data_IF_660016759332
#
_entry.id   IF_660016759332
#
_cell.length_a   1.000
_cell.length_b   1.000
_cell.length_c   1.000
_cell.angle_alpha   90.00
_cell.angle_beta   90.00
_cell.angle_gamma   90.00
#
_symmetry.space_group_name_H-M   'P 1'
#
loop_
_entity.id
_entity.type
_entity.pdbx_description
1 polymer ?
#
# COMPACT_ATOMS: atom_id res chain seq x y z
N UNK A 1 13.33 6.78 14.58
CA UNK A 1 11.76 6.71 13.66
C UNK A 1 12.08 7.41 12.24
N UNK A 2 11.95 6.44 11.59
CA UNK A 2 11.83 7.56 9.95
C UNK A 2 11.32 8.39 9.90
N UNK A 3 11.73 9.91 9.06
CA UNK A 3 11.80 11.01 9.03
C UNK A 3 10.60 11.08 7.61
N UNK A 4 9.77 10.65 7.50
CA UNK A 4 8.91 10.68 6.34
C UNK A 4 8.75 12.08 5.66
N UNK A 5 8.51 12.73 6.42
CA UNK A 5 8.31 14.00 5.63
C UNK A 5 9.73 14.63 5.00
N UNK A 6 10.85 14.74 5.66
CA UNK A 6 12.16 14.65 5.57
C UNK A 6 12.38 13.54 4.39
N UNK A 7 12.22 13.07 4.28
CA UNK A 7 12.67 11.91 2.92
C UNK A 7 11.54 12.54 1.81
N UNK A 8 10.33 12.89 1.89
CA UNK A 8 9.33 13.26 0.49
C UNK A 8 9.93 14.77 0.00
N UNK A 9 10.65 15.42 1.17
CA UNK A 9 11.73 16.74 0.16
C UNK A 9 12.04 16.54 -0.38
N UNK A 10 13.31 15.18 0.20
CA UNK A 10 14.70 15.24 -1.08
C UNK A 10 13.95 14.43 -2.16
N UNK A 11 12.98 13.60 -1.88
CA UNK A 11 12.49 12.68 -3.08
C UNK A 11 11.82 13.56 -3.90
N UNK A 12 11.26 14.99 -3.76
CA UNK A 12 10.64 15.96 -4.87
C UNK A 12 11.83 16.66 -5.22
N UNK A 13 12.97 16.99 -4.13
CA UNK A 13 13.61 18.05 -5.01
C UNK A 13 14.45 16.75 -6.28
N UNK A 14 14.91 15.74 -5.87
CA UNK A 14 15.49 14.51 -6.88
C UNK A 14 14.14 15.01 -7.90
N UNK A 15 12.79 14.97 -7.65
CA UNK A 15 11.95 14.82 -9.06
C UNK A 15 11.88 15.83 -9.67
N UNK A 16 12.40 17.03 -8.86
CA UNK A 16 12.50 18.36 -9.73
C UNK A 16 13.95 18.40 -11.01
N UNK A 17 15.27 17.01 -10.38
CA UNK A 17 15.94 17.50 -11.25
C UNK A 17 15.96 16.46 -12.41
N UNK A 18 15.24 15.63 -12.48
CA UNK A 18 14.90 14.91 -13.61
C UNK A 18 13.68 15.46 -14.40
N UNK A 19 12.91 16.71 -13.50
CA UNK A 19 12.51 17.29 -14.69
C UNK A 19 12.86 18.33 -15.85
N UNK A 20 14.36 18.25 -15.14
CA UNK A 20 15.49 19.36 -15.95
C UNK A 20 15.35 18.72 -17.65
N UNK A 21 15.09 17.56 -17.55
CA UNK A 21 15.72 16.40 -18.69
C UNK A 21 14.84 15.71 -19.01
N UNK A 22 13.66 15.80 -18.41
CA UNK A 22 12.67 14.71 -18.56
C UNK A 22 11.02 15.48 -18.59
N UNK A 23 10.30 15.44 -19.28
CA UNK A 23 8.47 16.07 -19.56
C UNK A 23 8.05 15.10 -18.37
N UNK A 24 7.29 15.83 -17.66
CA UNK A 24 6.64 15.06 -16.12
C UNK A 24 5.78 14.09 -16.40
N UNK A 25 4.84 14.01 -18.39
CA UNK A 25 4.47 13.11 -18.32
C UNK A 25 4.90 11.81 -19.08
N UNK A 26 6.48 11.91 -18.92
CA UNK A 26 7.09 10.22 -19.11
C UNK A 26 8.05 10.29 -17.89
N UNK A 27 7.46 10.92 -16.46
CA UNK A 27 8.37 10.34 -15.65
C UNK A 27 6.84 9.20 -14.73
N UNK A 28 7.42 8.41 -14.64
CA UNK A 28 6.49 7.78 -13.14
C UNK A 28 7.05 7.79 -11.73
N UNK A 29 6.60 8.06 -10.59
CA UNK A 29 7.03 7.61 -9.30
C UNK A 29 6.37 6.71 -8.98
N UNK A 30 7.68 5.70 -9.05
CA UNK A 30 6.84 4.21 -8.32
C UNK A 30 6.95 4.02 -6.59
N UNK A 31 8.10 4.22 -6.64
CA UNK A 31 8.06 5.15 -4.74
C UNK A 31 8.76 6.51 -4.43
N UNK A 32 8.66 6.40 -2.91
CA UNK A 32 9.78 7.68 -3.11
C UNK A 32 11.20 7.34 -3.12
N UNK A 33 11.91 6.66 -3.65
CA UNK A 33 13.26 6.48 -3.70
C UNK A 33 13.44 6.23 -5.27
N UNK A 34 12.44 5.64 -6.17
CA UNK A 34 12.31 4.93 -7.71
C UNK A 34 11.58 5.65 -8.24
N UNK A 35 11.65 5.87 -9.96
CA UNK A 35 11.40 6.57 -10.55
C UNK A 35 11.42 5.57 -12.08
N UNK A 36 10.23 5.68 -12.90
CA UNK A 36 11.14 4.91 -14.29
C UNK A 36 10.53 6.63 -15.29
N UNK A 37 11.50 6.75 -16.20
CA UNK A 37 11.97 7.42 -17.27
C UNK A 37 11.90 7.04 -18.35
N UNK A 38 10.66 7.20 -19.54
CA UNK A 38 10.93 7.38 -20.38
C UNK A 38 11.46 8.10 -21.37
N UNK A 39 12.77 7.93 -22.35
CA UNK A 39 13.87 8.40 -22.66
C UNK A 39 13.45 8.29 -24.28
N UNK A 40 12.56 7.44 -24.93
CA UNK A 40 12.65 6.92 -26.02
C UNK A 40 12.44 8.13 -27.06
N UNK A 41 11.55 8.74 -27.16
CA UNK A 41 11.02 10.09 -28.22
C UNK A 41 12.13 11.35 -28.14
N UNK A 42 13.02 11.37 -27.41
CA UNK A 42 14.21 12.75 -26.73
C UNK A 42 15.41 12.94 -27.90
N UNK A 43 15.23 14.22 -28.12
CA UNK A 43 16.17 14.70 -29.07
C UNK A 43 17.82 14.81 -28.76
N UNK A 44 18.31 14.07 -27.47
CA UNK A 44 19.60 13.73 -27.09
C UNK A 44 20.48 13.74 -28.19
N UNK A 45 21.30 14.51 -27.97
CA UNK A 45 22.20 13.83 -28.97
C UNK A 45 23.47 12.64 -27.95
N UNK A 46 23.11 11.95 -27.51
CA UNK A 46 23.84 11.22 -26.28
C UNK A 46 23.12 9.70 -26.33
N UNK A 47 23.31 9.10 -26.12
CA UNK A 47 22.95 7.58 -25.83
C UNK A 47 22.16 7.26 -24.26
N UNK A 48 21.42 6.98 -24.11
CA UNK A 48 20.48 6.61 -22.98
C UNK A 48 21.25 6.41 -21.83
N UNK A 49 22.84 5.44 -21.69
CA UNK A 49 23.59 5.56 -20.50
C UNK A 49 24.21 7.02 -20.48
N UNK A 50 24.98 7.91 -21.04
CA UNK A 50 25.52 8.97 -21.06
C UNK A 50 24.51 9.88 -20.29
N UNK A 51 23.09 10.11 -20.89
CA UNK A 51 22.24 10.88 -20.28
C UNK A 51 21.60 9.83 -18.66
N UNK A 52 21.68 8.84 -18.69
CA UNK A 52 21.25 8.51 -17.19
C UNK A 52 22.54 8.85 -16.51
N UNK A 53 24.02 8.95 -16.84
CA UNK A 53 25.20 9.33 -15.79
C UNK A 53 24.95 10.52 -16.03
N UNK A 54 24.39 11.43 -16.19
CA UNK A 54 24.42 13.15 -16.46
C UNK A 54 23.12 13.49 -15.61
N UNK A 55 22.28 12.39 -15.64
CA UNK A 55 21.32 12.92 -14.89
C UNK A 55 21.58 12.29 -12.80
N UNK A 56 22.01 11.33 -12.93
CA UNK A 56 22.66 10.64 -12.02
C UNK A 56 23.77 11.57 -11.19
N UNK A 57 24.59 12.12 -11.87
CA UNK A 57 25.62 13.19 -11.42
C UNK A 57 25.26 14.45 -11.01
N UNK A 58 23.72 15.09 -11.84
CA UNK A 58 22.95 16.30 -11.42
C UNK A 58 22.34 15.48 -10.05
N UNK A 59 21.76 15.02 -9.65
CA UNK A 59 21.10 14.34 -8.20
C UNK A 59 21.97 13.93 -7.41
N UNK A 60 23.12 13.54 -7.48
CA UNK A 60 24.47 13.87 -6.76
C UNK A 60 25.25 15.30 -6.24
N UNK A 61 25.13 15.89 -6.79
CA UNK A 61 25.56 17.51 -6.98
C UNK A 61 24.68 18.66 -6.46
N UNK A 62 23.06 18.08 -6.66
CA UNK A 62 22.35 18.74 -5.80
C UNK A 62 22.00 18.47 -4.59
N UNK A 63 21.68 17.21 -4.27
CA UNK A 63 21.10 16.23 -3.21
C UNK A 63 22.56 15.63 -2.11
N UNK A 64 23.57 15.31 -2.27
CA UNK A 64 24.52 14.58 -1.88
C UNK A 64 23.99 13.21 -2.25
N UNK A 65 23.24 12.78 -2.68
CA UNK A 65 22.33 11.49 -2.89
C UNK A 65 22.91 10.67 -4.41
N UNK A 66 23.41 9.20 -4.11
CA UNK A 66 23.95 8.69 -5.48
C UNK A 66 22.76 8.05 -5.26
N UNK A 67 22.43 7.16 -6.89
CA UNK A 67 21.52 6.97 -7.84
C UNK A 67 21.95 5.72 -8.35
N UNK A 68 21.09 4.85 -8.83
CA UNK A 68 21.79 3.52 -9.31
C UNK A 68 20.77 3.40 -10.38
N UNK A 69 21.23 3.24 -11.75
CA UNK A 69 19.94 2.91 -13.12
C UNK A 69 20.12 1.67 -13.51
N UNK A 70 19.18 0.73 -13.91
CA UNK A 70 18.67 0.06 -15.43
C UNK A 70 18.35 1.06 -16.04
N UNK A 71 18.76 0.44 -17.50
CA UNK A 71 18.19 0.56 -18.90
C UNK A 71 17.60 -0.69 -19.56
N UNK A 72 16.34 -0.35 -19.88
CA UNK A 72 15.55 -1.72 -20.30
C UNK A 72 14.69 -0.74 -22.00
N UNK A 73 15.19 -1.81 -23.12
CA UNK A 73 13.81 -1.81 -23.53
C UNK A 73 12.16 -1.63 -23.33
N UNK A 74 12.11 -1.78 -22.13
CA UNK A 74 10.29 -2.02 -21.34
C UNK A 74 10.97 -2.17 -19.81
N UNK A 75 9.77 -1.38 -19.17
CA UNK A 75 9.88 -1.58 -17.90
C UNK A 75 10.21 -2.66 -16.74
N UNK A 76 9.67 -4.06 -17.46
CA UNK A 76 10.80 -5.18 -16.84
C UNK A 76 11.92 -4.76 -17.09
N UNK A 77 12.26 -4.63 -17.99
CA UNK A 77 13.91 -5.04 -18.29
C UNK A 77 14.56 -3.96 -17.85
N UNK A 78 14.43 -2.50 -17.56
CA UNK A 78 14.64 -1.50 -16.64
C UNK A 78 14.67 -1.87 -15.46
N UNK A 79 13.44 -2.39 -14.81
CA UNK A 79 13.84 -2.64 -13.61
C UNK A 79 14.40 -3.83 -12.79
N UNK A 80 14.61 -5.03 -13.88
CA UNK A 80 15.55 -6.11 -13.59
C UNK A 80 17.04 -5.89 -13.70
N UNK A 81 17.65 -4.60 -14.54
CA UNK A 81 19.01 -4.36 -15.06
C UNK A 81 19.44 -3.58 -13.98
N UNK A 82 18.43 -2.78 -12.97
CA UNK A 82 18.51 -1.93 -12.21
C UNK A 82 18.60 -2.91 -10.46
N UNK A 83 17.65 -3.80 -10.24
CA UNK A 83 17.87 -4.86 -9.14
C UNK A 83 18.91 -5.94 -9.09
N UNK A 84 18.78 -6.70 -10.40
CA UNK A 84 19.30 -8.12 -10.36
C UNK A 84 21.24 -6.94 -10.67
N UNK A 85 21.42 -6.53 -11.78
CA UNK A 85 22.69 -6.35 -12.40
C UNK A 85 23.28 -4.94 -11.73
N UNK A 86 22.67 -3.48 -11.74
CA UNK A 86 23.17 -2.47 -11.11
C UNK A 86 23.47 -2.57 -10.01
N UNK A 87 22.78 -2.94 -9.21
CA UNK A 87 23.03 -2.99 -7.60
C UNK A 87 24.16 -3.91 -7.32
N UNK A 88 24.67 -4.86 -8.10
CA UNK A 88 25.47 -5.97 -7.79
C UNK A 88 27.03 -5.51 -8.24
N UNK A 89 27.19 -4.66 -9.06
CA UNK A 89 28.42 -4.32 -9.92
C UNK A 89 29.23 -3.12 -9.56
N UNK A 90 30.56 -2.93 -9.56
CA UNK A 90 31.49 -1.94 -9.10
C UNK A 90 30.78 -0.73 -9.62
N UNK A 91 30.84 -0.15 -8.76
CA UNK A 91 30.64 1.66 -9.51
C UNK A 91 31.81 2.10 -10.27
N UNK A 92 31.82 2.97 -11.74
CA UNK A 92 32.49 3.50 -12.17
C UNK A 92 33.53 4.59 -11.63
N UNK A 93 33.98 5.32 -12.20
CA UNK A 93 35.33 6.51 -11.57
C UNK A 93 34.45 7.62 -11.29
N UNK A 94 32.99 7.95 -11.76
CA UNK A 94 32.06 8.71 -10.82
C UNK A 94 31.54 8.28 -9.68
N UNK A 95 31.25 6.81 -9.61
CA UNK A 95 30.30 6.30 -8.58
C UNK A 95 29.34 6.09 -8.80
N UNK A 96 28.94 5.95 -10.46
CA UNK A 96 27.67 5.73 -10.59
C UNK A 96 27.72 3.62 -10.92
N UNK A 97 26.62 3.39 -10.89
CA UNK A 97 26.28 2.12 -11.36
C UNK A 97 24.79 1.89 -12.22
N UNK A 98 25.00 1.50 -13.76
CA UNK A 98 24.15 2.15 -14.43
C UNK A 98 24.10 0.16 -15.13
N UNK A 99 23.00 -0.73 -15.30
CA UNK A 99 23.41 -1.57 -16.52
C UNK A 99 22.35 -1.67 -17.35
N UNK A 100 22.16 -2.68 -18.12
CA UNK A 100 21.37 -2.17 -19.74
C UNK A 100 21.17 -3.42 -20.17
N UNK A 101 20.23 -3.44 -20.59
CA UNK A 101 19.36 -4.75 -20.70
C UNK A 101 18.34 -4.90 -21.92
N UNK A 102 18.29 -5.56 -23.18
CA UNK A 102 18.04 -5.91 -23.60
C UNK A 102 16.77 -7.50 -23.70
N UNK A 103 16.12 -7.48 -24.37
CA UNK A 103 15.28 -9.18 -24.64
C UNK A 103 16.40 -10.15 -24.65
N UNK A 104 17.34 -9.93 -25.50
CA UNK A 104 18.10 -11.53 -25.77
C UNK A 104 19.32 -11.36 -24.53
N UNK A 105 19.78 -10.28 -24.14
CA UNK A 105 20.87 -10.02 -23.02
C UNK A 105 20.11 -10.77 -22.07
N UNK A 106 18.48 -10.27 -21.36
CA UNK A 106 18.44 -10.78 -20.50
C UNK A 106 17.87 -12.31 -20.46
N UNK A 107 17.49 -13.12 -21.66
CA UNK A 107 17.65 -14.47 -22.16
C UNK A 107 19.12 -15.20 -21.68
N UNK A 108 19.45 -14.67 -22.15
CA UNK A 108 21.08 -15.31 -22.13
C UNK A 108 21.56 -14.72 -20.65
N UNK A 109 21.40 -13.96 -20.01
CA UNK A 109 22.58 -13.87 -18.73
C UNK A 109 21.12 -13.99 -17.18
N UNK A 110 20.10 -13.81 -17.71
CA UNK A 110 19.46 -13.77 -16.75
C UNK A 110 18.45 -14.91 -16.21
N UNK A 111 17.91 -15.53 -17.01
CA UNK A 111 17.30 -16.80 -17.53
C UNK A 111 17.75 -17.71 -16.24
N UNK A 112 18.83 -18.37 -16.05
CA UNK A 112 19.46 -18.97 -14.91
C UNK A 112 19.58 -18.40 -13.63
N UNK A 113 19.61 -16.92 -13.32
CA UNK A 113 19.20 -16.58 -11.88
C UNK A 113 18.42 -17.11 -11.12
N UNK A 114 19.01 -17.08 -9.85
CA UNK A 114 18.09 -17.46 -8.84
C UNK A 114 18.62 -16.36 -7.37
N UNK A 115 17.58 -16.28 -6.60
CA UNK A 115 16.04 -16.27 -6.47
C UNK A 115 15.42 -15.91 -7.42
N UNK A 116 14.44 -16.79 -7.56
CA UNK A 116 12.69 -16.10 -8.34
C UNK A 116 12.37 -14.86 -8.31
N UNK A 117 12.48 -14.27 -6.68
CA UNK A 117 12.14 -12.83 -5.59
C UNK A 117 12.83 -12.18 -5.90
N UNK A 118 14.23 -12.44 -6.81
CA UNK A 118 14.30 -11.37 -7.14
C UNK A 118 14.13 -10.16 -8.49
N UNK A 119 13.40 -11.07 -8.97
CA UNK A 119 12.44 -10.26 -9.82
C UNK A 119 10.82 -9.42 -9.86
N UNK A 120 11.41 -8.44 -10.85
CA UNK A 120 10.00 -7.74 -10.09
C UNK A 120 8.81 -8.81 -10.47
N UNK A 121 7.65 -8.02 -9.05
CA UNK A 121 6.56 -9.18 -9.52
C UNK A 121 6.59 -10.08 -9.19
N UNK A 122 7.57 -10.85 -8.91
CA UNK A 122 7.71 -12.08 -8.42
C UNK A 122 8.07 -12.26 -6.72
N UNK A 123 6.66 -12.06 -6.40
CA UNK A 123 6.40 -12.33 -4.61
C UNK A 123 6.97 -13.68 -4.16
N UNK A 124 7.38 -14.21 -3.23
CA UNK A 124 7.47 -15.69 -2.54
C UNK A 124 6.40 -16.64 -2.78
N UNK A 125 4.90 -16.12 -2.89
CA UNK A 125 3.56 -16.88 -2.74
C UNK A 125 3.84 -17.77 -4.39
N UNK A 126 4.12 -16.82 -5.28
CA UNK A 126 4.41 -17.25 -6.84
C UNK A 126 5.67 -17.89 -6.89
N UNK A 127 6.68 -17.86 -6.06
CA UNK A 127 8.14 -18.18 -6.39
C UNK A 127 7.82 -20.22 -5.83
N UNK A 128 7.20 -19.58 -4.32
CA UNK A 128 6.63 -21.00 -3.76
C UNK A 128 6.16 -21.86 -4.65
N UNK A 129 5.05 -21.39 -5.31
CA UNK A 129 4.26 -22.64 -6.50
C UNK A 129 5.21 -23.05 -7.17
N UNK A 130 6.08 -21.70 -8.11
CA UNK A 130 6.59 -22.41 -9.31
C UNK A 130 7.24 -23.32 -8.83
N UNK A 131 8.72 -23.25 -7.99
CA UNK A 131 9.23 -24.55 -7.60
C UNK A 131 8.53 -25.60 -6.99
N UNK A 132 7.69 -25.82 -6.21
CA UNK A 132 6.80 -27.48 -5.80
C UNK A 132 6.49 -27.66 -7.57
N UNK A 133 6.40 -26.86 -8.46
CA UNK A 133 6.24 -27.53 -10.17
C UNK A 133 7.62 -27.84 -10.81
N UNK A 134 8.93 -27.36 -9.96
CA UNK A 134 9.79 -27.93 -10.53
C UNK A 134 11.13 -26.75 -11.44
N UNK A 135 9.96 -25.18 -11.36
CA UNK A 135 10.57 -24.39 -11.57
C UNK A 135 10.97 -23.49 -10.59
N UNK A 136 12.46 -22.94 -10.75
CA UNK A 136 13.51 -22.58 -10.31
C UNK A 136 13.92 -21.09 -10.47
N UNK A 137 13.36 -20.61 -11.72
CA UNK A 137 14.32 -19.79 -12.77
C UNK A 137 13.25 -19.31 -13.82
N UNK A 138 13.75 -17.91 -14.27
CA UNK A 138 12.54 -17.57 -15.20
C UNK A 138 12.93 -18.22 -16.88
N UNK A 139 13.91 -18.19 -17.04
CA UNK A 139 13.67 -19.67 -17.97
C UNK A 139 13.32 -20.91 -18.06
N UNK A 140 13.19 -22.13 -16.65
CA UNK A 140 12.24 -22.88 -16.23
C UNK A 140 10.49 -22.27 -16.41
N UNK A 141 10.39 -21.01 -16.41
CA UNK A 141 8.87 -20.29 -16.63
C UNK A 141 9.02 -20.27 -18.11
N UNK A 142 9.41 -19.66 -18.91
CA UNK A 142 9.74 -19.44 -20.36
C UNK A 142 9.23 -21.21 -21.30
N UNK A 143 10.48 -21.82 -21.24
CA UNK A 143 10.32 -22.86 -21.16
C UNK A 143 8.48 -23.98 -20.90
N UNK A 144 8.27 -23.99 -19.80
CA UNK A 144 7.13 -24.55 -19.63
C UNK A 144 5.49 -23.82 -20.24
N UNK A 145 6.19 -21.96 -20.52
CA UNK A 145 4.69 -21.89 -21.47
C UNK A 145 4.71 -21.77 -23.05
N UNK A 146 5.95 -22.90 -23.19
CA UNK A 146 6.03 -23.40 -24.63
C UNK A 146 5.50 -24.56 -24.20
N UNK A 147 5.82 -25.90 -23.23
CA UNK A 147 5.31 -27.48 -23.26
C UNK A 147 4.34 -27.39 -23.05
N UNK A 148 4.06 -26.57 -21.55
CA UNK A 148 2.56 -26.70 -21.00
C UNK A 148 1.62 -25.15 -20.22
N UNK A 149 1.64 -24.37 -21.31
CA UNK A 149 1.21 -22.95 -20.70
C UNK A 149 -0.53 -23.23 -19.52
N UNK A 150 -1.15 -24.19 -19.99
CA UNK A 150 -2.14 -24.61 -18.94
C UNK A 150 -1.59 -24.92 -17.89
N UNK A 151 -0.55 -25.62 -17.60
CA UNK A 151 -0.43 -25.45 -16.20
C UNK A 151 0.09 -23.89 -15.59
N UNK A 152 0.57 -22.83 -16.30
CA UNK A 152 0.59 -21.57 -15.49
C UNK A 152 -0.56 -21.04 -15.16
N UNK A 153 -1.42 -21.46 -16.18
CA UNK A 153 -3.03 -20.24 -16.35
C UNK A 153 -3.45 -21.27 -14.81
N UNK A 154 -3.69 -22.55 -14.31
CA UNK A 154 -4.31 -23.39 -13.14
C UNK A 154 -3.47 -22.82 -12.33
N UNK A 155 -2.63 -22.40 -11.94
CA UNK A 155 -1.57 -22.20 -11.23
C UNK A 155 -1.90 -20.20 -10.74
N UNK A 156 -1.70 -19.99 -11.85
CA UNK A 156 -2.15 -18.58 -11.74
C UNK A 156 -2.97 -17.09 -12.17
N UNK A 157 -3.49 -18.19 -12.80
CA UNK A 157 -4.95 -17.31 -13.42
C UNK A 157 -4.56 -16.61 -14.73
N UNK A 158 -5.43 -15.36 -14.58
CA UNK A 158 -5.24 -14.42 -15.20
C UNK A 158 -3.58 -13.77 -15.43
N UNK A 159 -3.04 -14.13 -14.45
CA UNK A 159 -1.58 -14.00 -13.99
C UNK A 159 -0.64 -14.56 -14.31
N UNK A 160 -0.84 -15.63 -15.23
CA UNK A 160 -0.25 -15.98 -15.90
C UNK A 160 0.68 -15.22 -17.29
N UNK A 161 -0.31 -14.80 -17.90
CA UNK A 161 0.06 -14.03 -19.18
C UNK A 161 1.60 -12.99 -18.52
N UNK A 162 1.12 -12.00 -17.39
CA UNK A 162 2.25 -11.58 -17.15
C UNK A 162 3.81 -11.98 -17.01
N UNK A 163 3.51 -13.14 -16.19
CA UNK A 163 4.24 -13.92 -15.92
C UNK A 163 5.24 -14.60 -16.44
N UNK A 164 4.46 -14.81 -18.09
CA UNK A 164 5.07 -15.27 -19.36
C UNK A 164 5.69 -14.82 -20.22
N UNK A 165 4.94 -13.51 -19.71
CA UNK A 165 5.98 -12.35 -21.01
C UNK A 165 7.16 -11.73 -20.18
N UNK A 166 7.18 -11.40 -18.59
CA UNK A 166 8.43 -11.04 -17.90
C UNK A 166 9.35 -12.67 -18.09
N UNK A 167 8.94 -13.72 -18.30
CA UNK A 167 10.18 -14.91 -18.29
C UNK A 167 10.82 -14.76 -19.54
N UNK A 168 10.01 -14.02 -20.66
CA UNK A 168 10.40 -13.67 -21.98
C UNK A 168 11.23 -12.16 -22.39
N UNK A 169 11.42 -11.59 -21.12
CA UNK A 169 11.55 -10.12 -21.28
C UNK A 169 10.86 -9.41 -21.63
N UNK A 170 9.57 -9.24 -22.28
CA UNK A 170 8.43 -8.71 -22.45
C UNK A 170 7.52 -8.07 -21.30
N UNK A 171 7.15 -7.10 -22.01
CA UNK A 171 6.49 -6.10 -20.83
C UNK A 171 5.48 -5.12 -22.14
N UNK A 172 4.17 -4.88 -21.88
CA UNK A 172 3.46 -4.68 -22.81
C UNK A 172 2.97 -3.27 -22.03
N UNK A 173 3.31 -2.99 -20.84
CA UNK A 173 2.96 -1.62 -20.04
C UNK A 173 3.78 -0.13 -20.69
N UNK A 174 3.16 0.31 -20.81
CA UNK A 174 3.93 1.33 -21.35
C UNK A 174 3.59 3.08 -20.51
N UNK A 175 4.27 3.89 -20.46
CA UNK A 175 3.67 5.22 -19.42
C UNK A 175 2.71 5.75 -19.60
N UNK A 176 2.13 5.90 -20.86
CA UNK A 176 0.73 6.17 -20.80
C UNK A 176 -0.13 5.90 -20.56
N UNK A 177 -0.41 4.13 -20.69
CA UNK A 177 -0.84 3.30 -20.02
C UNK A 177 -1.01 3.12 -18.64
N UNK A 178 -0.26 3.64 -18.03
CA UNK A 178 -0.15 3.62 -16.38
C UNK A 178 -0.89 4.90 -16.04
N UNK A 179 -0.04 6.19 -16.47
CA UNK A 179 -0.94 6.80 -16.17
C UNK A 179 -2.54 7.63 -16.91
N UNK A 180 -2.42 6.48 -17.68
CA UNK A 180 -4.38 6.48 -17.55
C UNK A 180 -5.29 5.60 -16.96
N UNK A 181 -4.50 4.51 -16.42
CA UNK A 181 -5.13 3.56 -15.72
C UNK A 181 -5.81 4.46 -14.44
N UNK A 182 -7.19 3.76 -13.95
CA UNK A 182 -8.07 3.66 -13.69
C UNK A 182 -8.45 2.78 -12.22
N UNK A 183 -8.08 2.48 -11.35
CA UNK A 183 -8.55 1.58 -10.52
C UNK A 183 -9.58 1.26 -10.55
N UNK A 184 -10.33 0.27 -10.73
CA UNK A 184 -11.80 -0.25 -10.47
C UNK A 184 -12.27 -0.41 -8.60
N UNK A 185 -11.09 -0.51 -8.18
CA UNK A 185 -11.83 -1.13 -6.49
C UNK A 185 -10.86 -0.03 -6.12
N UNK A 186 -11.24 1.35 -5.09
CA UNK A 186 -10.42 2.10 -4.29
C UNK A 186 -10.68 1.71 -2.82
N UNK A 187 -9.52 1.84 -2.02
CA UNK A 187 -9.42 1.97 -0.75
C UNK A 187 -8.48 2.60 0.11
N UNK A 188 -8.88 3.35 1.00
CA UNK A 188 -7.72 4.48 2.00
C UNK A 188 -7.60 2.63 3.70
N UNK A 189 -6.40 2.91 3.65
CA UNK A 189 -5.99 2.36 4.42
C UNK A 189 -5.04 3.08 5.88
N UNK A 190 -5.40 2.81 7.34
CA UNK A 190 -4.54 3.36 8.24
C UNK A 190 -3.56 1.86 9.03
N UNK A 191 -2.51 1.93 9.16
CA UNK A 191 -1.07 0.78 9.37
C UNK A 191 -0.99 1.22 10.60
N UNK A 192 -1.31 0.75 11.94
CA UNK A 192 -0.27 0.77 12.90
C UNK A 192 0.57 -0.34 13.44
N UNK A 193 1.82 -0.09 13.66
CA UNK A 193 2.67 -0.97 14.13
C UNK A 193 2.92 -0.77 15.94
N UNK A 194 2.25 -1.22 16.86
CA UNK A 194 2.22 -0.36 18.43
C UNK A 194 4.19 -0.87 18.94
N UNK A 195 4.46 -0.42 19.70
CA UNK A 195 5.18 0.10 19.93
C UNK A 195 6.13 -1.26 21.56
N UNK A 196 5.20 -1.35 21.67
CA UNK A 196 4.88 -2.62 22.54
C UNK A 196 3.94 -3.68 22.56
N UNK A 197 3.56 -4.69 22.68
CA UNK A 197 2.63 -5.60 23.22
C UNK A 197 1.56 -4.40 24.03
N UNK A 198 0.01 -4.93 23.74
CA UNK A 198 -0.79 -3.92 24.11
C UNK A 198 -1.85 -4.70 24.25
N UNK A 199 -2.48 -4.56 25.95
CA UNK A 199 -3.93 -5.62 25.69
C UNK A 199 -5.14 -5.15 24.90
N UNK A 200 -6.24 -5.74 24.74
CA UNK A 200 -7.48 -5.56 23.77
C UNK A 200 -7.82 -4.69 23.93
N UNK A 201 -8.16 -4.00 25.48
CA UNK A 201 -8.89 -2.43 25.62
C UNK A 201 -7.77 -1.20 25.13
N UNK A 202 -6.23 -1.54 25.83
CA UNK A 202 -5.50 -0.36 24.79
C UNK A 202 -5.03 -0.46 23.61
N UNK A 203 -5.59 -1.03 22.56
CA UNK A 203 -5.50 -1.53 21.38
C UNK A 203 -6.63 -1.21 20.35
N UNK A 204 -7.81 -1.53 21.56
CA UNK A 204 -9.16 -0.64 20.77
C UNK A 204 -9.37 0.93 20.87
N UNK A 205 -8.52 1.68 21.84
CA UNK A 205 -8.37 2.86 22.30
C UNK A 205 -7.96 3.30 21.14
N UNK A 206 -6.49 2.66 20.49
CA UNK A 206 -5.78 3.12 19.56
C UNK A 206 -6.34 2.93 18.23
N UNK A 207 -7.58 2.12 18.00
CA UNK A 207 -8.24 1.71 17.08
C UNK A 207 -9.17 2.54 16.43
N UNK A 208 -9.54 3.45 17.92
CA UNK A 208 -10.56 4.36 17.54
C UNK A 208 -10.03 6.04 17.26
N UNK A 209 -8.79 6.01 17.50
CA UNK A 209 -7.79 7.30 16.91
C UNK A 209 -6.97 6.88 15.48
N UNK A 210 -7.25 5.78 15.12
CA UNK A 210 -6.91 5.40 13.75
C UNK A 210 -8.47 5.94 12.86
N UNK A 211 -9.67 5.36 13.71
CA UNK A 211 -11.12 5.71 12.77
C UNK A 211 -11.03 7.22 12.62
N UNK A 212 -10.65 7.76 13.73
CA UNK A 212 -11.03 9.17 13.69
C UNK A 212 -10.13 9.90 12.61
N UNK A 213 -8.58 9.37 12.38
CA UNK A 213 -7.81 10.18 11.41
C UNK A 213 -7.98 9.53 10.57
N UNK A 214 -8.45 8.38 10.01
CA UNK A 214 -9.10 7.65 8.80
C UNK A 214 -10.18 8.64 8.19
N UNK A 215 -11.44 8.83 9.08
CA UNK A 215 -12.49 9.69 8.49
C UNK A 215 -12.17 11.25 8.25
N UNK A 216 -10.81 11.70 8.94
CA UNK A 216 -10.66 13.15 9.02
C UNK A 216 -10.04 12.93 7.17
N UNK A 217 -9.06 12.23 6.72
CA UNK A 217 -8.63 11.60 5.51
C UNK A 217 -9.57 11.68 4.26
N UNK A 218 -10.56 10.70 4.64
CA UNK A 218 -11.80 10.57 3.53
C UNK A 218 -12.50 12.02 3.49
N UNK A 219 -13.26 12.96 4.43
CA UNK A 219 -13.12 14.23 4.27
C UNK A 219 -11.99 15.33 3.59
N UNK A 220 -10.89 15.14 4.08
CA UNK A 220 -9.85 15.76 3.44
C UNK A 220 -10.43 15.53 1.68
N UNK A 221 -10.13 14.66 1.44
CA UNK A 221 -10.14 13.95 0.10
C UNK A 221 -11.38 14.23 -0.37
N UNK A 222 -12.61 14.67 -0.01
CA UNK A 222 -14.45 14.63 -1.07
C UNK A 222 -14.80 12.77 -0.59
N UNK A 223 -14.32 12.03 -0.18
CA UNK A 223 -14.77 10.66 0.01
C UNK A 223 -15.47 9.83 0.66
N UNK A 224 -16.19 8.96 0.75
CA UNK A 224 -17.04 8.11 1.46
C UNK A 224 -16.37 6.61 1.02
N UNK A 225 -17.29 5.77 2.22
CA UNK A 225 -17.32 4.57 2.38
C UNK A 225 -18.25 3.67 2.61
N UNK A 226 -18.78 2.70 2.14
CA UNK A 226 -20.12 1.93 2.98
C UNK A 226 -19.02 0.62 3.72
N UNK A 227 -17.85 0.44 4.03
CA UNK A 227 -17.31 -0.64 4.59
C UNK A 227 -16.47 -0.49 5.08
N UNK A 228 -16.05 -0.57 6.31
CA UNK A 228 -14.44 -0.78 7.19
C UNK A 228 -14.08 -2.35 7.57
N UNK A 229 -13.17 -2.35 7.10
CA UNK A 229 -11.98 -3.87 7.35
C UNK A 229 -10.86 -3.85 8.25
N UNK A 230 -10.79 -4.44 9.04
CA UNK A 230 -9.86 -4.60 10.52
C UNK A 230 -9.14 -5.71 10.87
N UNK A 231 -7.93 -5.48 10.83
CA UNK A 231 -7.03 -6.41 10.55
C UNK A 231 -5.99 -6.26 11.96
N UNK A 232 -6.30 -7.39 12.53
CA UNK A 232 -5.51 -7.06 14.28
C UNK A 232 -4.37 -8.26 14.30
N UNK A 233 -3.20 -8.40 14.19
CA UNK A 233 -1.90 -9.18 14.12
C UNK A 233 -1.71 -9.31 16.07
N UNK A 234 -1.37 -10.24 16.42
CA UNK A 234 -1.14 -10.61 17.60
C UNK A 234 0.43 -10.77 17.81
N UNK A 235 0.75 -10.38 18.89
CA UNK A 235 2.43 -10.31 19.45
C UNK A 235 2.84 -11.79 19.53
N UNK A 236 3.96 -12.02 19.35
CA UNK A 236 4.85 -13.15 19.48
C UNK A 236 4.51 -13.92 21.23
N UNK A 237 4.13 -12.78 21.62
CA UNK A 237 4.69 -13.09 23.49
C UNK A 237 3.61 -14.15 23.92
N UNK A 238 2.47 -13.96 23.24
CA UNK A 238 1.26 -15.33 23.43
C UNK A 238 1.60 -16.66 23.08
N UNK A 239 3.07 -16.56 21.87
CA UNK A 239 3.27 -18.15 22.10
C UNK A 239 4.37 -18.29 22.83
N UNK A 240 5.36 -17.60 23.81
CA UNK A 240 6.58 -17.24 24.27
C UNK A 240 6.22 -17.45 25.63
N UNK A 241 5.14 -16.91 26.03
CA UNK A 241 5.36 -16.49 27.46
C UNK A 241 4.44 -17.86 27.88
N UNK A 242 5.07 -18.69 29.21
CA UNK A 242 4.75 -19.72 29.52
C UNK A 242 3.11 -19.88 30.08
N UNK A 243 2.79 -18.85 30.66
CA UNK A 243 1.57 -18.12 30.88
C UNK A 243 0.41 -18.43 30.05
N UNK A 244 0.65 -17.46 29.09
CA UNK A 244 -0.02 -17.13 27.91
C UNK A 244 -0.33 -18.49 26.86
N UNK A 245 1.33 -18.85 26.45
CA UNK A 245 0.75 -20.15 25.76
C UNK A 245 0.13 -21.26 26.19
N UNK A 246 0.62 -21.61 27.46
CA UNK A 246 -0.58 -22.70 28.04
C UNK A 246 -1.83 -22.31 27.79
N UNK A 247 -2.66 -21.10 28.09
CA UNK A 247 -4.06 -20.07 27.86
C UNK A 247 -3.97 -20.55 26.31
N UNK A 248 -3.70 -20.35 25.45
CA UNK A 248 -3.64 -20.18 23.76
C UNK A 248 -4.00 -21.50 23.19
N UNK A 249 -4.83 -21.74 22.81
CA UNK A 249 -5.37 -23.02 21.94
C UNK A 249 -5.66 -22.93 20.62
N UNK A 250 -5.98 -21.93 20.32
CA UNK A 250 -6.26 -21.21 18.57
C UNK A 250 -5.28 -21.48 17.98
N UNK A 251 -5.61 -21.74 16.21
CA UNK A 251 -4.59 -21.36 15.52
C UNK A 251 -3.92 -20.69 15.23
N UNK A 252 -2.49 -21.06 14.87
CA UNK A 252 -1.11 -20.11 14.77
C UNK A 252 -1.00 -20.56 13.47
N UNK A 253 0.22 -19.14 12.66
CA UNK A 253 0.45 -19.07 11.37
C UNK A 253 1.62 -18.66 11.75
N UNK A 254 2.76 -18.14 10.74
CA UNK A 254 3.73 -17.69 10.80
C UNK A 254 3.65 -15.90 10.24
N UNK A 255 4.57 -15.41 10.60
CA UNK A 255 4.45 -14.04 10.29
C UNK A 255 5.30 -13.76 9.07
N UNK A 256 5.11 -12.33 8.35
CA UNK A 256 6.44 -12.25 6.99
C UNK A 256 7.77 -12.41 7.67
N UNK A 257 8.31 -12.70 8.68
CA UNK A 257 9.62 -12.83 9.38
C UNK A 257 10.00 -14.17 9.45
N UNK A 258 8.59 -15.13 9.11
CA UNK A 258 9.02 -17.08 9.71
C UNK A 258 8.51 -17.13 11.17
N UNK A 259 8.02 -15.87 11.87
CA UNK A 259 8.09 -16.31 13.27
C UNK A 259 6.06 -16.17 13.84
N UNK A 260 6.63 -17.30 14.34
CA UNK A 260 5.17 -18.12 14.84
C UNK A 260 4.27 -17.28 15.87
N UNK A 261 2.95 -16.88 15.36
CA UNK A 261 2.45 -16.04 15.95
C UNK A 261 0.99 -16.62 15.90
N UNK A 262 -0.30 -16.16 17.00
CA UNK A 262 -1.77 -16.63 16.86
C UNK A 262 -2.08 -16.00 15.73
N UNK A 263 -2.85 -16.96 14.98
CA UNK A 263 -3.71 -16.52 13.75
C UNK A 263 -4.41 -14.95 13.78
N UNK A 264 -3.94 -14.15 12.71
CA UNK A 264 -4.77 -12.65 12.83
C UNK A 264 -5.75 -12.33 12.51
N UNK A 265 -6.70 -11.61 13.75
CA UNK A 265 -8.09 -11.46 13.55
C UNK A 265 -8.47 -10.51 12.39
N UNK A 266 -9.20 -11.19 11.39
CA UNK A 266 -9.92 -10.45 10.31
C UNK A 266 -11.16 -10.29 10.05
N UNK A 267 -11.70 -9.00 9.47
CA UNK A 267 -13.43 -8.96 9.18
C UNK A 267 -13.74 -7.89 8.33
N UNK A 268 -14.89 -7.66 8.75
CA UNK A 268 -15.24 -6.31 7.61
C UNK A 268 -16.47 -5.74 8.40
N UNK A 269 -16.90 -4.72 8.33
CA UNK A 269 -18.16 -4.27 8.80
C UNK A 269 -18.80 -3.25 7.39
N UNK A 270 -20.11 -3.42 7.66
CA UNK A 270 -20.29 -2.63 6.32
C UNK A 270 -21.21 -1.37 7.15
N UNK A 271 -21.27 -0.08 6.54
CA UNK A 271 -22.43 0.92 7.10
C UNK A 271 -23.31 1.21 6.23
N UNK A 272 -24.17 1.66 7.07
CA UNK A 272 -25.78 1.93 6.60
C UNK A 272 -26.06 1.95 5.42
N UNK A 273 -25.01 3.58 5.40
CA UNK A 273 -24.89 4.09 3.69
C UNK A 273 -23.47 4.69 3.71
N UNK A 274 -23.09 4.64 2.31
CA UNK A 274 -21.61 5.72 2.72
C UNK A 274 -21.52 7.07 3.07
N UNK A 275 -19.84 7.18 3.83
CA UNK A 275 -20.02 7.76 4.73
C UNK A 275 -19.02 8.38 5.45
N UNK A 276 -18.12 9.85 5.09
CA UNK A 276 -17.00 9.90 6.12
C UNK A 276 -17.47 10.49 7.52
N UNK A 277 -18.35 9.91 8.66
CA UNK A 277 -18.62 10.22 9.31
C UNK A 277 -18.03 9.85 10.35
N UNK A 278 -16.95 10.48 11.47
CA UNK A 278 -16.19 9.77 12.33
C UNK A 278 -17.12 9.25 13.30
N UNK A 279 -17.81 9.25 13.48
CA UNK A 279 -18.92 8.25 14.57
C UNK A 279 -18.78 7.45 13.67
N UNK A 280 -19.63 7.29 13.13
CA UNK A 280 -20.04 6.07 11.70
C UNK A 280 -19.08 5.35 11.72
N UNK A 281 -17.81 5.56 11.48
CA UNK A 281 -16.93 5.17 11.20
C UNK A 281 -16.07 4.53 12.12
N UNK A 282 -16.17 4.97 13.77
CA UNK A 282 -15.81 4.76 14.61
C UNK A 282 -16.03 3.73 15.61
N UNK A 283 -17.94 3.55 15.29
CA UNK A 283 -18.65 2.71 16.04
C UNK A 283 -18.48 1.64 15.18
N UNK A 284 -18.50 1.97 13.49
CA UNK A 284 -18.52 0.41 13.05
C UNK A 284 -17.27 -0.66 13.51
N UNK A 285 -15.72 0.34 13.31
CA UNK A 285 -14.57 0.21 13.60
C UNK A 285 -14.95 -1.06 15.10
N UNK A 286 -14.91 -0.36 16.18
CA UNK A 286 -15.17 -0.60 17.34
C UNK A 286 -16.21 -1.64 17.73
N UNK A 287 -17.53 -2.04 16.71
CA UNK A 287 -18.03 -2.89 17.09
C UNK A 287 -17.38 -4.52 16.10
N UNK A 288 -16.75 -3.58 15.07
CA UNK A 288 -16.13 -5.35 14.33
C UNK A 288 -15.12 -5.63 15.15
N UNK A 289 -14.03 -4.59 16.15
CA UNK A 289 -13.27 -5.09 16.73
C UNK A 289 -13.86 -6.27 18.25
N UNK A 290 -14.70 -5.12 18.38
CA UNK A 290 -15.20 -6.44 19.92
C UNK A 290 -15.65 -7.83 19.34
N UNK A 291 -16.19 -7.80 18.31
CA UNK A 291 -16.94 -9.07 17.29
C UNK A 291 -15.78 -10.12 17.16
N UNK A 292 -14.60 -9.53 16.45
CA UNK A 292 -13.72 -10.40 16.05
C UNK A 292 -12.04 -10.75 16.92
N UNK A 293 -12.17 -9.74 17.70
CA UNK A 293 -10.92 -9.43 18.36
C UNK A 293 -10.97 -10.61 19.99
N UNK A 294 -9.29 -11.46 20.20
CA UNK A 294 -9.61 -12.57 21.52
C UNK A 294 -9.09 -11.61 22.49
N UNK A 295 -10.26 -11.01 23.26
CA UNK A 295 -9.35 -10.60 24.48
C UNK A 295 -8.64 -10.42 25.57
N UNK A 296 -8.17 -11.93 25.14
CA UNK A 296 -7.16 -12.61 26.15
C UNK A 296 -5.78 -12.28 25.81
N UNK A 297 -5.64 -12.16 24.29
CA UNK A 297 -4.51 -11.67 23.50
C UNK A 297 -3.81 -10.56 23.60
N UNK A 298 -2.15 -10.55 23.76
CA UNK A 298 -1.87 -9.18 23.09
C UNK A 298 -1.52 -8.45 21.76
N UNK A 299 -1.79 -7.41 21.09
CA UNK A 299 -2.21 -6.99 19.98
C UNK A 299 -0.75 -6.61 19.62
N UNK A 300 -0.19 -6.38 18.61
CA UNK A 300 0.78 -6.00 18.09
C UNK A 300 0.77 -5.29 17.13
N UNK A 301 -0.37 -5.28 16.21
CA UNK A 301 -0.07 -4.42 14.93
C UNK A 301 -2.03 -4.42 14.56
N UNK A 302 -1.93 -3.23 13.85
CA UNK A 302 -3.65 -3.27 13.29
C UNK A 302 -3.62 -2.69 11.95
N UNK A 303 -4.53 -2.88 10.93
CA UNK A 303 -4.77 -1.85 9.76
C UNK A 303 -6.48 -1.80 9.92
N UNK A 304 -6.71 -0.62 9.86
CA UNK A 304 -8.15 -0.39 9.12
C UNK A 304 -8.32 0.38 8.04
N UNK A 305 -8.95 0.04 7.14
CA UNK A 305 -9.00 0.12 5.87
C UNK A 305 -10.71 0.49 5.41
N UNK A 306 -10.83 1.50 5.00
CA UNK A 306 -12.14 1.93 4.25
C UNK A 306 -11.91 1.25 3.05
N UNK A 307 -12.75 0.55 2.40
CA UNK A 307 -13.09 0.37 1.46
C UNK A 307 -14.23 0.91 0.74
N UNK A 308 -13.77 0.06 -0.82
CA UNK A 308 -15.25 0.54 -2.06
C UNK A 308 -15.54 2.70 -1.67
N UNK A 309 -14.07 2.98 -1.42
CA UNK A 309 -14.65 4.25 -1.33
C UNK A 309 -15.13 5.15 -3.16
N UNK A 310 -16.07 6.13 -2.77
CA UNK A 310 -16.07 6.72 -4.18
C UNK A 310 -16.15 8.88 -3.65
N UNK A 311 -16.10 9.04 -4.78
CA UNK A 311 -16.38 10.55 -4.45
C UNK A 311 -18.12 10.46 -3.91
N UNK A 312 -18.07 11.88 -2.64
CA UNK A 312 -19.21 11.91 -2.01
C UNK A 312 -20.23 12.64 -2.71
N UNK A 313 -19.87 13.17 -4.09
CA UNK A 313 -20.90 13.77 -4.83
C UNK A 313 -21.08 12.80 -6.28
N UNK A 314 -20.44 11.27 -5.98
CA UNK A 314 -21.20 9.90 -6.69
C UNK A 314 -21.45 8.99 -5.68
N UNK A 315 -21.55 9.57 -4.62
CA UNK A 315 -22.45 7.87 -3.53
C UNK A 315 -23.56 8.14 -3.71
N UNK A 316 -24.46 6.95 -3.59
CA UNK A 316 -25.42 6.84 -3.95
C UNK A 316 -26.33 7.00 -2.59
N UNK A 317 -27.20 7.75 -2.56
CA UNK A 317 -28.28 8.25 -1.31
C UNK A 317 -28.28 6.67 -1.10
N UNK A 318 -28.74 6.67 0.75
CA UNK A 318 -28.99 5.37 1.71
C UNK A 318 -30.50 5.07 0.22
N UNK A 319 -30.43 3.12 0.36
CA UNK A 319 -31.49 2.91 -0.10
C UNK A 319 -32.97 2.86 0.97
N UNK A 320 -33.83 3.47 0.65
CA UNK A 320 -34.74 3.33 1.08
C UNK A 320 -35.19 2.55 2.14
N UNK A 321 -35.23 2.09 3.44
CA UNK A 321 -35.73 1.32 4.01
C UNK A 321 -37.18 0.73 3.98
N UNK A 322 -37.69 -0.09 3.66
CA UNK A 322 -38.48 -1.09 2.92
C UNK A 322 -39.40 -0.97 5.05
N UNK A 323 -40.08 0.29 5.05
CA UNK A 323 -40.99 1.13 5.97
C UNK A 323 -42.17 -0.38 5.84
N UNK A 324 -41.90 -0.75 7.33
CA UNK A 324 -42.94 -1.50 8.06
C UNK A 324 -44.31 -0.70 8.13
N UNK A 325 -45.64 -1.29 8.05
CA UNK A 325 -47.07 -0.98 7.55
C UNK A 325 -47.31 -0.33 8.95
N UNK A 326 -46.65 -0.56 9.89
CA UNK A 326 -46.91 -0.20 11.55
C UNK A 326 -46.38 1.14 11.71
N UNK A 327 -45.33 1.26 11.03
CA UNK A 327 -43.83 2.47 11.23
C UNK A 327 -44.69 3.87 11.11
N UNK A 328 -44.43 4.66 12.18
CA UNK A 328 -44.98 6.55 12.44
C UNK A 328 -43.68 6.96 11.24
N UNK A 329 -44.51 7.50 10.07
CA UNK A 329 -43.89 8.25 9.21
C UNK A 329 -42.94 9.38 9.66
N UNK A 330 -43.78 10.41 10.57
CA UNK A 330 -43.70 11.56 11.41
C UNK A 330 -42.34 11.35 11.80
N UNK A 331 -42.26 10.49 12.92
CA UNK A 331 -41.27 10.17 13.79
C UNK A 331 -40.29 9.88 13.14
N UNK A 332 -40.30 8.92 12.24
CA UNK A 332 -38.77 8.46 11.29
C UNK A 332 -38.64 9.45 10.50
N UNK A 333 -39.20 10.36 9.60
CA UNK A 333 -38.74 11.68 8.68
C UNK A 333 -38.16 12.77 9.71
N UNK A 334 -38.78 13.19 10.93
CA UNK A 334 -38.44 13.91 12.52
C UNK A 334 -36.66 13.26 12.64
N UNK A 335 -36.85 11.48 13.18
CA UNK A 335 -35.47 11.19 13.03
C UNK A 335 -34.13 11.72 12.05
N UNK A 336 -34.92 11.13 10.79
CA UNK A 336 -33.79 11.33 9.56
C UNK A 336 -33.27 12.59 9.29
N UNK A 337 -34.19 13.63 9.53
CA UNK A 337 -33.47 14.98 9.55
C UNK A 337 -32.78 15.70 10.75
N UNK A 338 -33.06 15.23 11.88
CA UNK A 338 -32.14 14.84 12.96
C UNK A 338 -30.40 14.50 12.84
N UNK A 339 -30.67 12.96 12.10
CA UNK A 339 -29.44 12.73 12.01
C UNK A 339 -28.87 13.43 11.04
N UNK A 340 -29.27 13.78 9.78
CA UNK A 340 -29.15 14.20 8.66
C UNK A 340 -28.33 15.72 9.07
N UNK A 341 -28.95 16.46 10.44
CA UNK A 341 -28.76 17.71 10.48
C UNK A 341 -27.29 17.32 11.39
N UNK A 342 -27.11 16.39 12.19
CA UNK A 342 -25.76 15.89 13.12
C UNK A 342 -25.00 15.70 11.98
N UNK A 343 -25.05 14.50 11.21
CA UNK A 343 -24.27 14.81 10.01
C UNK A 343 -23.51 15.87 9.65
N UNK A 344 -24.35 16.78 8.92
CA UNK A 344 -23.89 17.98 8.39
C UNK A 344 -23.16 18.74 9.60
N UNK A 345 -23.35 19.13 10.83
CA UNK A 345 -22.63 19.54 11.74
C UNK A 345 -21.22 18.82 12.38
N UNK A 346 -21.15 17.38 12.15
CA UNK A 346 -19.94 16.70 12.01
C UNK A 346 -19.34 16.92 11.16
N UNK A 347 -19.69 17.25 9.89
CA UNK A 347 -18.56 17.46 8.53
C UNK A 347 -17.94 18.54 8.91
N UNK A 348 -18.98 19.75 8.94
CA UNK A 348 -18.28 21.59 9.92
C UNK A 348 -17.09 21.06 10.35
N UNK A 349 -17.50 20.60 11.20
CA UNK A 349 -16.81 20.36 12.92
C UNK A 349 -15.08 19.35 12.06
N UNK A 350 -15.25 18.26 11.12
CA UNK A 350 -14.53 18.13 10.79
C UNK A 350 -13.28 19.01 9.70
N UNK A 351 -14.01 19.34 8.89
CA UNK A 351 -13.13 20.53 8.00
C UNK A 351 -12.53 21.71 8.86
N UNK A 352 -13.62 21.93 10.08
CA UNK A 352 -12.24 23.56 10.57
C UNK A 352 -11.32 22.42 11.53
N UNK A 353 -11.82 21.26 11.94
CA UNK A 353 -10.35 20.77 12.94
C UNK A 353 -9.47 20.33 11.24
N UNK A 354 -9.61 20.15 10.22
CA UNK A 354 -8.81 20.27 9.11
C UNK A 354 -7.66 21.09 8.88
N UNK A 355 -8.52 22.00 8.82
CA UNK A 355 -8.04 23.63 8.40
C UNK A 355 -7.25 23.98 10.10
N UNK A 356 -7.66 24.11 10.75
CA UNK A 356 -6.58 24.18 11.96
C UNK A 356 -5.46 23.04 11.89
N UNK A 357 -5.39 21.79 12.01
CA UNK A 357 -4.33 21.25 11.66
C UNK A 357 -3.13 21.26 10.76
N UNK A 358 -3.78 22.06 9.43
CA UNK A 358 -2.83 22.03 8.24
C UNK A 358 -2.48 23.57 8.95
N UNK A 359 -2.99 24.55 9.45
CA UNK A 359 -2.51 25.69 9.79
C UNK A 359 -1.50 25.70 10.73
N UNK A 360 -1.30 25.09 11.70
CA UNK A 360 -0.75 25.42 13.02
C UNK A 360 -0.31 23.53 13.38
N UNK A 361 -0.35 22.61 12.50
CA UNK A 361 0.12 21.48 12.88
C UNK A 361 -0.61 20.43 13.22
N UNK A 362 -0.27 19.05 13.14
CA UNK A 362 -1.34 17.75 13.24
C UNK A 362 -1.37 17.92 14.92
N UNK A 363 -0.92 18.17 15.77
CA UNK A 363 -1.09 18.22 16.73
C UNK A 363 -1.52 19.73 17.77
N UNK A 364 -2.11 20.66 16.56
CA UNK A 364 -2.83 22.07 17.37
C UNK A 364 -4.45 21.58 17.69
N UNK A 365 -4.82 20.34 17.47
CA UNK A 365 -6.04 19.86 18.36
C UNK A 365 -6.17 18.44 18.21
N UNK A 366 -6.83 17.99 19.32
CA UNK A 366 -6.67 16.52 19.78
C UNK A 366 -7.96 16.12 20.32
N UNK A 367 -8.83 15.04 20.31
CA UNK A 367 -9.76 14.58 21.05
C UNK A 367 -9.37 13.88 22.63
N UNK A 368 -9.82 13.99 23.66
CA UNK A 368 -9.79 13.66 24.62
C UNK A 368 -9.43 12.03 24.73
N UNK A 369 -9.76 12.01 23.62
CA UNK A 369 -9.03 9.96 24.17
C UNK A 369 -7.96 9.73 23.38
N UNK A 370 -6.90 11.05 22.77
CA UNK A 370 -5.50 10.83 22.53
C UNK A 370 -4.97 11.41 24.02
N UNK A 371 -5.56 11.65 25.13
CA UNK A 371 -4.95 12.18 26.13
C UNK A 371 -4.95 10.82 26.89
N UNK A 372 -5.52 9.83 27.03
CA UNK A 372 -5.76 8.50 27.83
C UNK A 372 -4.54 7.71 27.66
N UNK A 373 -4.37 6.56 28.81
CA UNK A 373 -3.11 6.08 28.66
C UNK A 373 -3.22 4.86 27.95
N UNK A 374 -1.85 5.25 26.85
CA UNK A 374 -1.62 4.07 25.69
C UNK A 374 -2.49 4.80 24.67
N UNK A 375 -2.69 5.95 24.53
CA UNK A 375 -2.84 6.91 23.19
C UNK A 375 -1.75 6.67 22.32
N UNK A 376 -1.81 6.76 21.21
CA UNK A 376 -0.47 6.96 20.35
C UNK A 376 -0.55 7.90 19.03
N UNK A 377 -1.86 8.84 19.30
CA UNK A 377 -2.26 9.92 18.03
C UNK A 377 -1.10 10.96 18.53
N UNK A 378 -0.93 11.23 19.78
CA UNK A 378 0.28 12.47 19.93
C UNK A 378 1.83 12.31 19.77
N UNK A 379 2.03 11.27 19.21
CA UNK A 379 3.14 10.63 19.46
C UNK A 379 3.81 10.44 17.47
N UNK A 380 2.59 10.60 17.10
CA UNK A 380 2.50 10.71 15.77
C UNK A 380 2.43 11.44 14.51
#
# INVERSE_FOLDING_TARGET
PPRMAYYMEYSTRIYQVYMKYIAPEDIIVYSIDEVFLDVTDYPYDCTAHELAQTIIRDVLETTGITATAGIGTNLFLAKVAMDIVAKHIPADENGVRIAELDETKFRRELWPHRPLTDFWRVGRGIARRLEAHGMFTMGDVALCSEQNEELLYRLFGKNAELLIDHAWGWEPCTVPSIKAYRPSENSLSSGQVLSCPYEAAKARLVLREMADQLSLELVEKGLVTDQVVLTVGYDIENLTAPARRAAYSGPVEQDRYGRRVPKAAHGAQKLDAPSSSTRRIMEAASALFDRIVDGGLLVRRMYLVAAHIVPEDEAQPEEMEQLDLFTDLATEDARREAEQAALAREKKLQEATLAIKKKFGKNAILKGISLEEGATARER
#
